data_IF_683818169789
#
_entry.id   IF_683818169789
#
_cell.length_a   1.000
_cell.length_b   1.000
_cell.length_c   1.000
_cell.angle_alpha   90.00
_cell.angle_beta   90.00
_cell.angle_gamma   90.00
#
_symmetry.space_group_name_H-M   'P 1'
#
loop_
_entity.id
_entity.type
_entity.pdbx_description
1 polymer ?
#
# COMPACT_ATOMS: atom_id res chain seq x y z
N UNK A 1 -11.46 13.70 -20.69
CA UNK A 1 -10.84 12.70 -21.81
C UNK A 1 -9.23 13.88 -20.95
N UNK A 2 -8.00 13.38 -20.86
CA UNK A 2 -6.66 13.67 -20.54
C UNK A 2 -6.14 13.82 -21.48
N UNK A 3 -4.74 14.79 -21.51
CA UNK A 3 -3.64 14.94 -22.42
C UNK A 3 -2.49 13.90 -21.09
N UNK A 4 -1.67 13.21 -21.90
CA UNK A 4 -0.69 13.12 -21.15
C UNK A 4 0.72 13.51 -21.23
N UNK A 5 1.43 14.21 -20.11
CA UNK A 5 2.02 14.75 -19.87
C UNK A 5 3.96 14.27 -20.99
N UNK A 6 3.92 12.99 -20.81
CA UNK A 6 4.95 12.40 -21.19
C UNK A 6 5.18 12.18 -22.72
N UNK A 7 3.97 11.56 -23.29
CA UNK A 7 3.84 10.63 -24.93
C UNK A 7 2.97 12.06 -25.60
N UNK A 8 2.40 12.97 -25.15
CA UNK A 8 1.45 14.15 -25.54
C UNK A 8 -0.17 13.87 -26.19
N UNK A 9 -0.46 12.35 -25.90
CA UNK A 9 -2.01 11.70 -26.45
C UNK A 9 -2.99 12.13 -25.55
N UNK A 10 -4.28 12.27 -26.41
CA UNK A 10 -5.32 12.62 -25.69
C UNK A 10 -5.78 11.05 -25.12
N UNK A 11 -6.15 10.63 -23.87
CA UNK A 11 -6.50 9.52 -23.63
C UNK A 11 -7.71 9.67 -22.98
N UNK A 12 -8.47 8.54 -22.55
CA UNK A 12 -9.57 8.78 -21.66
C UNK A 12 -9.35 8.62 -19.80
N UNK A 13 -9.57 9.07 -19.39
CA UNK A 13 -9.21 9.50 -17.92
C UNK A 13 -9.12 7.94 -16.78
N UNK A 14 -9.29 7.10 -17.59
CA UNK A 14 -9.63 5.27 -17.11
C UNK A 14 -7.99 5.05 -17.44
N UNK A 15 -7.16 5.59 -18.01
CA UNK A 15 -5.77 5.55 -18.51
C UNK A 15 -5.22 6.17 -17.71
N UNK A 16 -5.06 6.99 -16.63
CA UNK A 16 -4.49 7.38 -15.68
C UNK A 16 -5.08 6.98 -14.59
N UNK A 17 -4.27 7.22 -13.12
CA UNK A 17 -3.94 6.21 -11.82
C UNK A 17 -4.50 7.22 -11.54
N UNK A 18 -5.38 7.35 -10.73
CA UNK A 18 -6.39 8.37 -9.15
C UNK A 18 -4.90 8.58 -8.56
N UNK A 19 -4.99 9.93 -8.27
CA UNK A 19 -4.29 10.59 -7.38
C UNK A 19 -4.49 11.66 -6.65
N UNK A 20 -4.94 11.79 -5.36
CA UNK A 20 -6.02 12.52 -4.50
C UNK A 20 -5.10 14.01 -4.23
N UNK A 21 -4.11 13.62 -4.60
CA UNK A 21 -3.03 15.03 -4.13
C UNK A 21 -3.64 16.54 -5.67
N UNK A 22 -3.80 15.47 -6.32
CA UNK A 22 -3.62 15.99 -8.11
C UNK A 22 -5.30 17.25 -8.08
N UNK A 23 -4.74 18.40 -8.90
CA UNK A 23 -6.52 18.89 -8.86
C UNK A 23 -7.65 18.11 -9.61
N UNK A 24 -6.75 17.55 -10.54
CA UNK A 24 -8.30 16.82 -11.20
C UNK A 24 -8.37 15.64 -10.71
N UNK A 25 -7.47 15.25 -9.41
CA UNK A 25 -7.62 13.54 -9.01
C UNK A 25 -6.87 12.72 -9.65
N UNK A 26 -6.29 12.84 -10.72
CA UNK A 26 -5.54 11.91 -11.60
C UNK A 26 -3.91 12.27 -11.61
N UNK A 27 -3.44 11.19 -12.32
CA UNK A 27 -2.08 11.61 -12.99
C UNK A 27 -1.46 12.18 -13.75
N UNK A 28 -0.68 12.99 -13.62
CA UNK A 28 -0.33 13.81 -14.82
C UNK A 28 0.13 12.80 -16.13
N UNK A 29 0.69 11.49 -15.86
CA UNK A 29 1.10 10.60 -16.90
C UNK A 29 0.56 9.72 -16.68
N UNK A 30 -0.17 9.13 -18.00
CA UNK A 30 -0.98 8.29 -18.48
C UNK A 30 0.37 6.47 -18.04
N UNK A 31 -0.97 5.75 -17.38
CA UNK A 31 -0.26 4.15 -17.09
C UNK A 31 0.75 3.90 -17.68
N UNK A 32 0.38 3.84 -18.70
CA UNK A 32 1.73 3.08 -19.77
C UNK A 32 3.20 3.73 -19.67
N UNK A 33 3.06 5.63 -19.94
CA UNK A 33 4.13 6.30 -19.48
C UNK A 33 4.87 6.11 -18.09
N UNK A 34 4.07 6.08 -17.32
CA UNK A 34 4.63 5.81 -15.67
C UNK A 34 4.96 4.61 -15.64
N UNK A 35 4.46 3.71 -16.33
CA UNK A 35 4.81 2.21 -15.99
C UNK A 35 6.59 2.15 -16.61
N UNK A 36 6.68 2.51 -17.91
CA UNK A 36 7.99 2.75 -18.38
C UNK A 36 9.09 3.89 -17.87
N UNK A 37 8.85 4.76 -16.99
CA UNK A 37 9.56 5.20 -16.20
C UNK A 37 9.91 4.29 -14.90
N UNK A 38 9.04 3.79 -13.89
CA UNK A 38 9.40 3.29 -13.19
C UNK A 38 10.38 1.70 -13.64
N UNK A 39 10.38 1.33 -15.00
CA UNK A 39 10.90 0.78 -15.42
C UNK A 39 12.77 0.94 -15.76
N UNK A 40 12.82 2.55 -15.59
CA UNK A 40 14.07 2.96 -16.02
C UNK A 40 15.12 3.15 -14.61
N UNK A 41 16.52 2.76 -14.82
CA UNK A 41 17.43 3.05 -13.68
C UNK A 41 17.20 4.33 -13.02
N UNK A 42 16.73 5.57 -13.48
CA UNK A 42 16.80 6.79 -12.61
C UNK A 42 15.24 6.24 -12.02
N UNK A 43 13.90 5.90 -12.31
CA UNK A 43 12.74 5.34 -11.68
C UNK A 43 13.16 4.15 -10.23
N UNK A 44 13.90 3.31 -10.70
CA UNK A 44 14.25 2.15 -9.83
C UNK A 44 14.99 2.87 -8.60
N UNK A 45 15.84 3.89 -8.86
CA UNK A 45 16.84 4.65 -7.76
C UNK A 45 16.05 5.32 -6.96
N UNK A 46 14.96 6.15 -7.89
CA UNK A 46 14.35 6.72 -6.58
C UNK A 46 12.90 6.38 -5.95
N UNK A 47 12.32 5.19 -6.76
CA UNK A 47 11.66 4.40 -5.86
C UNK A 47 12.57 3.82 -4.37
N UNK A 48 13.80 2.84 -4.74
CA UNK A 48 14.94 2.42 -3.55
C UNK A 48 14.90 3.83 -2.74
N UNK A 49 15.15 4.55 -2.86
CA UNK A 49 15.14 6.25 -1.71
C UNK A 49 14.63 5.97 -0.96
N UNK A 50 12.96 6.38 -1.88
CA UNK A 50 11.91 6.40 -1.10
C UNK A 50 11.52 5.49 -0.39
N UNK A 51 12.16 4.00 -0.48
CA UNK A 51 11.38 2.55 0.15
C UNK A 51 12.88 2.86 1.26
N UNK A 52 13.71 3.17 1.15
CA UNK A 52 14.69 3.09 2.17
C UNK A 52 14.49 4.38 3.18
N UNK A 53 14.03 5.65 2.52
CA UNK A 53 13.46 6.88 3.64
C UNK A 53 12.09 6.29 4.92
N UNK A 54 11.28 5.23 4.10
CA UNK A 54 10.21 4.99 4.78
C UNK A 54 10.89 3.95 5.30
N UNK A 55 11.54 3.21 5.31
CA UNK A 55 12.18 2.02 6.29
C UNK A 55 12.73 2.82 7.51
N UNK A 56 13.73 3.66 7.21
CA UNK A 56 14.37 4.63 8.07
C UNK A 56 13.42 5.21 9.22
N UNK A 57 12.37 5.92 8.84
CA UNK A 57 11.31 6.65 8.77
C UNK A 57 10.48 6.08 9.82
N UNK A 58 10.17 4.52 9.67
CA UNK A 58 9.20 3.90 10.70
C UNK A 58 9.62 2.34 10.63
N UNK A 59 10.96 2.55 11.54
CA UNK A 59 11.65 0.96 11.74
C UNK A 59 10.55 -0.01 12.34
N UNK A 60 9.56 0.51 13.42
CA UNK A 60 9.07 0.09 13.89
C UNK A 60 7.69 -1.34 13.01
N UNK A 61 7.55 -0.44 12.16
CA UNK A 61 7.02 -0.72 11.04
C UNK A 61 7.32 -2.15 10.53
N UNK A 62 8.16 -2.03 10.10
CA UNK A 62 9.29 -2.69 9.06
C UNK A 62 9.74 -3.91 9.78
N UNK A 63 10.43 -3.49 10.89
CA UNK A 63 10.60 -4.62 11.77
C UNK A 63 9.40 -5.87 12.14
N UNK A 64 7.58 -5.52 12.14
CA UNK A 64 6.30 -5.80 12.43
C UNK A 64 6.06 -6.87 10.95
N UNK A 65 5.81 -5.80 10.38
CA UNK A 65 5.88 -6.80 8.55
C UNK A 65 7.18 -7.41 8.67
N UNK A 66 8.17 -7.62 8.78
CA UNK A 66 9.25 -8.76 8.70
C UNK A 66 8.92 -9.92 9.41
N UNK A 67 8.73 -9.50 10.61
CA UNK A 67 8.29 -10.52 11.94
C UNK A 67 6.97 -11.19 11.33
N UNK A 68 6.05 -10.82 10.72
CA UNK A 68 4.98 -12.20 10.71
C UNK A 68 5.61 -12.51 9.27
N UNK A 69 6.44 -12.00 8.43
CA UNK A 69 6.46 -12.65 6.98
C UNK A 69 7.64 -13.94 7.14
N UNK A 70 8.04 -13.77 8.29
CA UNK A 70 9.09 -14.98 8.93
C UNK A 70 8.67 -15.71 9.27
N UNK A 71 7.71 -15.38 10.43
CA UNK A 71 6.97 -16.42 11.20
C UNK A 71 5.78 -17.13 10.47
N UNK A 72 5.18 -16.76 9.37
CA UNK A 72 4.75 -17.34 7.87
C UNK A 72 4.98 -18.34 7.34
N UNK A 73 6.73 -17.39 6.86
CA UNK A 73 7.53 -18.44 5.93
C UNK A 73 8.33 -19.72 6.88
N UNK A 74 8.52 -19.74 7.98
CA UNK A 74 8.57 -20.39 8.96
C UNK A 74 7.48 -21.65 9.97
N UNK A 75 6.06 -21.09 8.98
CA UNK A 75 5.05 -22.01 9.57
C UNK A 75 4.50 -21.90 10.90
N UNK A 76 5.20 -20.95 11.58
CA UNK A 76 4.70 -20.52 13.11
C UNK A 76 3.81 -19.93 13.14
N UNK A 77 3.32 -19.09 12.20
CA UNK A 77 2.19 -18.29 11.89
C UNK A 77 1.62 -18.57 10.30
N UNK A 78 0.31 -18.86 10.69
CA UNK A 78 -0.96 -19.63 9.19
C UNK A 78 -1.39 -18.44 9.17
N UNK A 79 -1.33 -17.78 7.83
CA UNK A 79 -2.86 -16.66 7.36
C UNK A 79 -4.03 -17.50 7.03
N UNK A 80 -4.82 -16.98 7.67
CA UNK A 80 -6.14 -17.43 7.51
C UNK A 80 -6.63 -17.05 6.60
N UNK A 81 -8.01 -18.00 5.69
CA UNK A 81 -8.78 -17.93 4.30
C UNK A 81 -9.68 -16.43 4.83
N UNK A 82 -10.33 -16.69 5.91
CA UNK A 82 -11.41 -15.71 6.73
C UNK A 82 -10.97 -14.48 7.18
N UNK A 83 -11.90 -13.47 6.84
CA UNK A 83 -11.66 -12.51 7.75
C UNK A 83 -12.29 -12.25 8.94
N UNK A 84 -11.40 -11.71 10.08
CA UNK A 84 -11.67 -11.71 11.72
C UNK A 84 -13.10 -10.97 11.63
N UNK A 85 -12.82 -9.64 10.83
CA UNK A 85 -13.92 -9.00 10.72
C UNK A 85 -15.64 -9.12 10.17
N UNK A 86 -15.23 -9.96 9.13
CA UNK A 86 -16.35 -9.68 8.47
C UNK A 86 -16.89 -11.46 7.90
N UNK A 87 -15.84 -12.36 8.39
CA UNK A 87 -16.09 -13.41 8.65
C UNK A 87 -16.24 -14.15 6.90
N UNK A 88 -15.76 -13.29 5.39
CA UNK A 88 -15.88 -13.84 4.37
C UNK A 88 -14.63 -14.46 3.92
N UNK A 89 -14.38 -15.64 2.96
CA UNK A 89 -13.20 -16.04 2.42
C UNK A 89 -12.81 -14.53 1.51
N UNK A 90 -11.55 -14.77 1.83
CA UNK A 90 -10.98 -13.83 0.91
C UNK A 90 -9.54 -13.82 1.18
N UNK A 91 -8.44 -12.86 -0.19
CA UNK A 91 -7.69 -12.63 0.47
C UNK A 91 -7.14 -11.46 1.69
N UNK A 92 -7.06 -12.22 2.83
CA UNK A 92 -6.15 -11.92 4.00
C UNK A 92 -5.39 -11.19 4.20
N UNK A 93 -5.10 -9.41 4.62
CA UNK A 93 -4.00 -9.14 4.91
C UNK A 93 -3.81 -8.90 6.61
N UNK A 94 -2.33 -8.76 7.12
CA UNK A 94 -2.11 -8.29 8.41
C UNK A 94 -2.49 -7.07 8.45
N UNK A 95 -3.07 -6.69 9.96
CA UNK A 95 -3.32 -5.44 10.25
C UNK A 95 -2.47 -5.46 11.35
N UNK A 96 -1.96 -4.59 11.80
CA UNK A 96 -1.20 -4.40 13.00
C UNK A 96 -1.71 -3.01 13.77
N UNK A 97 -2.28 -3.36 15.03
CA UNK A 97 -3.04 -2.64 15.59
C UNK A 97 -2.18 -1.95 16.71
N UNK A 98 -1.24 -2.63 16.85
CA UNK A 98 0.19 -2.44 18.08
C UNK A 98 1.84 -2.75 17.02
N UNK A 99 1.81 -1.83 16.06
CA UNK A 99 3.11 -2.60 15.79
C UNK A 99 3.99 -2.39 16.95
N UNK A 100 4.38 -2.49 18.07
CA UNK A 100 5.19 -3.12 18.96
C UNK A 100 5.03 -4.26 19.62
N UNK A 101 4.08 -4.80 18.74
CA UNK A 101 3.39 -6.70 18.93
C UNK A 101 3.35 -7.22 17.35
N UNK A 102 4.52 -7.43 17.28
CA UNK A 102 4.83 -7.83 15.83
C UNK A 102 3.91 -9.10 15.00
N UNK A 103 3.46 -10.00 16.18
CA UNK A 103 2.58 -11.33 16.09
C UNK A 103 1.59 -11.02 16.49
N UNK A 104 1.01 -9.89 17.16
CA UNK A 104 -0.40 -9.77 17.28
C UNK A 104 -0.98 -9.03 16.09
N UNK A 105 -1.36 -10.07 15.34
CA UNK A 105 -2.14 -9.11 14.21
C UNK A 105 -3.29 -9.76 13.59
N UNK A 106 -4.22 -8.84 13.15
CA UNK A 106 -5.41 -8.72 12.88
C UNK A 106 -5.97 -9.30 11.59
N UNK A 107 -6.14 -10.57 11.17
CA UNK A 107 -6.62 -11.37 10.00
C UNK A 107 -7.43 -10.80 9.08
N UNK A 108 -7.26 -9.35 8.06
CA UNK A 108 -8.39 -8.49 7.87
C UNK A 108 -8.48 -8.92 6.34
N UNK A 109 -9.82 -8.97 5.34
CA UNK A 109 -9.83 -8.45 4.23
C UNK A 109 -9.24 -7.12 3.56
N UNK A 110 -9.02 -7.00 2.89
CA UNK A 110 -9.04 -5.43 2.21
C UNK A 110 -9.20 -4.73 2.64
N UNK A 111 -11.00 -5.06 2.24
CA UNK A 111 -12.20 -3.86 2.85
C UNK A 111 -12.30 -3.54 3.87
N UNK A 112 -11.99 -4.43 5.05
CA UNK A 112 -12.00 -4.22 6.35
C UNK A 112 -10.73 -3.84 7.23
N UNK A 113 -9.35 -4.36 6.19
CA UNK A 113 -8.40 -3.56 6.91
C UNK A 113 -8.19 -1.90 6.35
N UNK A 114 -8.66 -1.62 4.74
CA UNK A 114 -8.56 -0.10 4.94
C UNK A 114 -9.58 0.68 5.71
N UNK A 115 -10.74 0.20 6.31
CA UNK A 115 -11.70 0.89 7.29
C UNK A 115 -10.95 1.11 8.45
N UNK A 116 -10.30 0.00 8.91
CA UNK A 116 -9.55 0.55 10.13
C UNK A 116 -8.27 1.19 10.30
N UNK A 117 -7.64 1.79 8.80
CA UNK A 117 -6.60 3.08 8.72
C UNK A 117 -7.17 4.44 8.69
N UNK A 118 -8.69 4.11 7.23
CA UNK A 118 -9.51 5.35 7.97
C UNK A 118 -10.04 5.43 9.15
N UNK A 119 -10.21 4.85 9.91
CA UNK A 119 -10.87 4.84 11.38
C UNK A 119 -9.86 6.14 12.38
N UNK A 120 -8.63 5.20 12.18
CA UNK A 120 -7.50 6.44 13.12
C UNK A 120 -7.44 7.43 12.24
N UNK A 121 -7.87 8.09 11.03
CA UNK A 121 -7.72 9.23 10.86
C UNK A 121 -8.88 10.45 10.99
N UNK A 122 -9.69 9.74 11.95
CA UNK A 122 -10.84 10.78 12.91
C UNK A 122 -10.36 10.46 14.01
N UNK A 123 -9.57 10.00 14.92
CA UNK A 123 -9.63 10.40 16.28
C UNK A 123 -8.19 11.09 16.35
N UNK A 124 -8.27 12.58 16.21
CA UNK A 124 -7.46 13.48 17.11
C UNK A 124 -6.71 12.76 18.32
N UNK A 125 -6.37 12.30 18.68
CA UNK A 125 -5.65 11.86 19.92
C UNK A 125 -5.32 13.53 20.71
N UNK A 126 -5.75 13.59 22.09
CA UNK A 126 -5.55 14.66 22.60
C UNK A 126 -4.25 14.66 23.72
#
# INVERSE_FOLDING_TARGET
MKTCGKCEIEKSESKFSKRSSSVDGLQYYCKECNQTYFQTEAGKKAHSRSDTKRRKKFPEKAKAHHTVNDAIRGGYLQRPKICESCGRFADIEGHHPDYSKPLEVDWLCRPCHVKEHADLVLTPEI
#
